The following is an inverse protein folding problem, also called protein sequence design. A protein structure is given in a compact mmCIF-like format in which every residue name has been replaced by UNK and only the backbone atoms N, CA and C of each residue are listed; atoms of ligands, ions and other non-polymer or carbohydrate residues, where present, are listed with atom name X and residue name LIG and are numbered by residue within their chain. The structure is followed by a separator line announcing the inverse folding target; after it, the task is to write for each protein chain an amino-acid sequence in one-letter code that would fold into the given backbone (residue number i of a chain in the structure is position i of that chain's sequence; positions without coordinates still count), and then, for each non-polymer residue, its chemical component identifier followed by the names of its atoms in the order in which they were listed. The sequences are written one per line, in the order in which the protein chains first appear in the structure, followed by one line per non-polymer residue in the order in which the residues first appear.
data_IF_399163956667
#
_entry.id   IF_399163956667
#
_cell.length_a   1.000
_cell.length_b   1.000
_cell.length_c   1.000
_cell.angle_alpha   90.00
_cell.angle_beta   90.00
_cell.angle_gamma   90.00
#
_symmetry.space_group_name_H-M   'P 1'
#
loop_
_entity.id
_entity.type
_entity.pdbx_description
1 polymer ?
#
# COMPACT_ATOMS: atom_id res chain seq x y z
N UNK A 1 -9.76 21.94 5.47
CA UNK A 1 -8.40 21.52 6.38
C UNK A 1 -8.90 20.90 8.00
N UNK A 2 -9.16 19.22 7.75
CA UNK A 2 -9.60 18.26 8.97
C UNK A 2 -8.22 17.55 8.86
N UNK A 3 -6.90 17.61 8.11
CA UNK A 3 -5.82 16.96 8.05
C UNK A 3 -5.32 16.58 9.50
N UNK A 4 -5.04 15.56 10.04
CA UNK A 4 -4.11 15.24 10.96
C UNK A 4 -2.77 16.80 11.63
N UNK A 5 -3.52 17.10 12.46
CA UNK A 5 -2.12 17.97 13.06
C UNK A 5 -0.41 17.87 12.79
N UNK A 6 -0.94 16.55 12.93
CA UNK A 6 0.80 15.56 13.06
C UNK A 6 0.26 14.21 12.69
N UNK A 7 -0.04 13.88 11.40
CA UNK A 7 0.12 12.16 11.15
C UNK A 7 0.80 11.59 11.25
N UNK A 8 2.33 12.02 11.31
CA UNK A 8 3.05 10.59 11.88
C UNK A 8 2.90 10.34 13.50
N UNK A 9 2.59 11.48 14.48
CA UNK A 9 2.26 11.03 15.83
C UNK A 9 0.54 10.43 15.94
N UNK A 10 -0.40 10.83 14.79
CA UNK A 10 -1.48 10.48 15.25
C UNK A 10 -1.04 8.78 14.59
N UNK A 11 -0.61 8.31 13.58
CA UNK A 11 -0.81 6.87 13.37
C UNK A 11 0.16 5.60 13.87
N UNK A 12 1.24 6.25 14.79
CA UNK A 12 2.04 5.70 15.97
C UNK A 12 1.42 5.13 17.17
N UNK A 13 0.43 6.86 17.59
CA UNK A 13 -0.31 6.14 18.36
C UNK A 13 -1.65 4.75 18.26
N UNK A 14 -1.52 5.06 16.75
CA UNK A 14 -2.88 3.89 16.69
C UNK A 14 -2.05 2.30 16.20
N UNK A 15 -1.18 2.62 15.82
CA UNK A 15 -0.08 1.29 15.94
C UNK A 15 0.22 0.83 17.36
N UNK A 16 0.79 1.70 18.05
CA UNK A 16 0.79 1.19 19.76
C UNK A 16 0.07 0.62 20.16
N UNK A 17 -1.02 1.09 20.08
CA UNK A 17 -2.63 0.71 20.92
C UNK A 17 -2.71 -0.29 20.11
N UNK A 18 -2.53 -0.95 19.03
CA UNK A 18 -3.47 -2.32 18.90
C UNK A 18 -2.50 -3.42 19.31
N UNK A 19 -3.31 -4.16 19.84
CA UNK A 19 -3.05 -5.58 20.26
C UNK A 19 -2.72 -6.15 18.85
N UNK A 20 -1.37 -7.05 18.44
CA UNK A 20 -0.71 -7.04 17.08
C UNK A 20 -1.00 -6.39 16.44
N UNK A 21 -1.09 -6.88 14.54
CA UNK A 21 -1.18 -5.41 13.71
C UNK A 21 -2.48 -5.19 13.38
N UNK A 22 -2.27 -3.86 13.60
CA UNK A 22 -3.65 -2.90 13.43
C UNK A 22 -4.66 -2.92 12.40
N UNK A 23 -4.10 -3.71 11.26
CA UNK A 23 -4.94 -4.02 9.81
C UNK A 23 -4.74 -5.69 9.96
N UNK A 24 -4.94 -6.66 10.43
CA UNK A 24 -4.57 -8.20 10.72
C UNK A 24 -3.28 -8.55 10.27
N UNK A 25 -2.46 -9.74 10.02
CA UNK A 25 -1.44 -10.86 9.26
C UNK A 25 -1.70 -10.84 7.76
N UNK A 26 -3.23 -10.74 7.20
CA UNK A 26 -3.19 -11.60 6.37
C UNK A 26 -3.16 -10.25 5.00
N UNK A 27 -2.96 -10.36 3.77
CA UNK A 27 -2.82 -9.14 2.77
C UNK A 27 -4.37 -9.18 2.74
N UNK A 28 -4.42 -7.84 2.61
CA UNK A 28 -6.01 -7.06 1.70
C UNK A 28 -6.47 -8.22 0.67
N UNK A 29 -7.55 -8.58 0.73
CA UNK A 29 -8.70 -9.29 0.20
C UNK A 29 -8.49 -8.96 -1.32
N UNK A 30 -8.54 -7.78 -1.86
CA UNK A 30 -8.70 -7.66 -3.28
C UNK A 30 -7.34 -7.57 -3.38
N UNK A 31 -6.09 -7.25 -3.22
CA UNK A 31 -4.86 -7.77 -3.59
C UNK A 31 -4.34 -8.70 -3.60
N UNK A 32 -5.23 -9.78 -2.87
CA UNK A 32 -4.86 -11.66 -2.55
C UNK A 32 -5.25 -11.90 -4.12
N UNK A 33 -6.42 -11.11 -4.23
CA UNK A 33 -7.94 -12.10 -5.04
C UNK A 33 -6.75 -11.47 -6.58
N UNK A 34 -6.02 -10.93 -6.69
CA UNK A 34 -4.83 -10.33 -7.98
C UNK A 34 -3.59 -11.30 -7.93
N UNK A 35 -3.48 -12.60 -7.29
CA UNK A 35 -2.34 -13.56 -7.16
C UNK A 35 -2.03 -14.08 -8.87
N UNK A 36 -2.82 -14.26 -9.52
CA UNK A 36 -2.96 -15.19 -10.74
C UNK A 36 -2.27 -13.81 -11.48
N UNK A 37 -2.05 -12.58 -11.06
CA UNK A 37 -1.31 -11.63 -12.32
C UNK A 37 0.22 -11.35 -11.81
N UNK A 38 0.58 -11.86 -10.72
CA UNK A 38 1.47 -11.35 -9.79
C UNK A 38 3.05 -12.30 -10.26
N UNK A 39 3.90 -12.16 -11.03
CA UNK A 39 4.58 -12.66 -11.52
C UNK A 39 6.42 -12.68 -10.45
N UNK A 40 6.70 -13.97 -9.97
CA UNK A 40 7.64 -14.39 -9.24
C UNK A 40 9.27 -13.62 -9.55
N UNK A 41 9.67 -12.87 -9.02
CA UNK A 41 10.75 -11.86 -9.13
C UNK A 41 10.73 -10.12 -10.06
N UNK A 42 9.16 -10.35 -9.71
CA UNK A 42 8.85 -8.56 -10.05
C UNK A 42 8.57 -7.85 -9.00
N UNK A 43 9.47 -6.18 -9.15
CA UNK A 43 9.32 -5.58 -8.22
C UNK A 43 8.14 -4.73 -8.17
N UNK A 44 8.03 -4.47 -6.97
CA UNK A 44 6.81 -4.24 -6.07
C UNK A 44 6.97 -2.74 -5.12
N UNK A 45 5.86 -2.15 -5.25
CA UNK A 45 6.26 -0.87 -4.03
C UNK A 45 4.65 -0.60 -3.81
N UNK A 46 4.82 -0.83 -2.49
CA UNK A 46 3.79 -0.42 -1.18
C UNK A 46 3.89 0.35 -0.29
N UNK A 47 2.97 1.39 -1.23
CA UNK A 47 3.06 2.69 -0.57
C UNK A 47 2.47 2.88 0.60
N UNK A 48 2.36 3.26 1.85
CA UNK A 48 1.79 3.32 2.83
C UNK A 48 1.26 1.70 3.15
N UNK A 49 2.34 1.10 3.37
CA UNK A 49 2.14 -0.04 4.03
C UNK A 49 1.52 -0.62 5.31
N UNK A 50 2.01 0.44 6.54
CA UNK A 50 1.64 0.54 7.58
C UNK A 50 2.64 -0.36 8.40
N UNK A 51 1.76 -2.13 9.00
CA UNK A 51 2.45 -3.01 9.81
C UNK A 51 3.16 -3.95 9.06
N UNK A 52 2.78 -3.59 7.25
CA UNK A 52 3.63 -4.39 6.25
C UNK A 52 2.64 -5.25 5.89
N UNK A 53 1.64 -6.01 6.13
CA UNK A 53 0.76 -7.22 6.10
C UNK A 53 0.71 -7.83 4.16
N UNK A 54 0.70 -6.33 3.53
CA UNK A 54 0.56 -6.60 2.21
C UNK A 54 2.27 -6.90 1.45
N UNK A 55 3.13 -5.98 2.13
CA UNK A 55 4.68 -5.82 1.18
C UNK A 55 5.35 -7.42 2.24
N UNK A 56 5.08 -7.93 3.28
CA UNK A 56 5.57 -9.43 3.74
C UNK A 56 5.01 -10.40 3.08
N UNK A 57 3.32 -10.51 2.45
CA UNK A 57 2.72 -11.14 2.09
C UNK A 57 3.50 -11.40 0.15
N UNK A 58 3.62 -10.19 -0.14
CA UNK A 58 3.65 -9.81 -1.55
C UNK A 58 5.42 -10.61 -1.94
N UNK A 59 6.45 -10.41 -1.17
CA UNK A 59 7.62 -10.80 -0.93
C UNK A 59 7.79 -11.86 -0.48
N UNK A 60 6.50 -12.84 0.09
CA UNK A 60 6.45 -14.34 0.33
C UNK A 60 6.20 -15.34 -0.91
N UNK A 61 5.71 -14.12 -2.05
CA UNK A 61 5.45 -14.93 -3.17
C UNK A 61 6.24 -15.13 -4.17
N UNK A 62 7.66 -14.44 -4.05
CA UNK A 62 9.04 -14.47 -4.40
C UNK A 62 9.18 -12.83 -5.29
N UNK A 63 8.35 -12.19 -4.84
CA UNK A 63 8.48 -10.97 -5.34
C UNK A 63 9.69 -10.10 -4.60
N UNK A 64 10.26 -8.99 -5.39
CA UNK A 64 11.04 -8.19 -4.78
C UNK A 64 9.71 -6.79 -4.19
N UNK A 65 10.31 -6.76 -3.00
CA UNK A 65 8.97 -5.69 -2.14
C UNK A 65 9.97 -4.13 -1.72
N UNK A 66 9.29 -3.52 -2.27
CA UNK A 66 9.73 -1.67 -1.31
C UNK A 66 8.61 -1.87 -0.45
N UNK A 67 8.28 -1.27 0.41
CA UNK A 67 7.38 -0.83 1.57
C UNK A 67 7.87 0.01 2.39
N UNK A 68 6.74 1.01 2.46
CA UNK A 68 7.26 2.30 2.86
C UNK A 68 6.10 2.99 4.01
N UNK A 69 6.37 3.38 5.19
CA UNK A 69 5.26 4.08 5.84
C UNK A 69 5.55 5.38 6.64
N UNK A 70 5.16 6.62 6.93
CA UNK A 70 5.30 7.69 7.60
C UNK A 70 5.37 6.74 8.91
N UNK A 71 4.78 6.17 9.60
CA UNK A 71 4.51 5.75 10.98
C UNK A 71 6.10 5.26 11.13
N UNK A 72 6.87 5.31 12.24
CA UNK A 72 7.57 4.44 12.86
C UNK A 72 7.53 3.18 13.57
N UNK A 73 6.53 3.44 14.07
CA UNK A 73 6.06 2.33 15.06
C UNK A 73 5.35 1.38 14.00
N UNK A 74 4.69 2.38 13.12
CA UNK A 74 3.75 0.77 12.23
C UNK A 74 5.42 -0.04 10.90
N UNK A 75 6.41 0.91 10.83
CA UNK A 75 7.51 -0.13 10.35
C UNK A 75 7.98 -0.75 11.13
N UNK A 76 8.26 -0.56 12.80
CA UNK A 76 8.79 -1.39 13.46
C UNK A 76 8.01 -2.93 13.49
N UNK A 77 6.84 -2.16 13.51
CA UNK A 77 5.85 -4.04 13.21
C UNK A 77 6.69 -4.43 12.04
N UNK A 78 6.01 -3.98 10.69
CA UNK A 78 6.22 -4.70 9.72
C UNK A 78 7.93 -5.44 9.79
N UNK A 79 8.70 -4.83 10.38
CA UNK A 79 9.92 -5.85 11.01
C UNK A 79 10.01 -6.86 11.83
N UNK A 80 8.98 -6.63 12.66
CA UNK A 80 8.63 -7.72 13.78
C UNK A 80 7.98 -8.93 12.98
N UNK A 81 6.94 -8.51 11.88
CA UNK A 81 6.06 -9.38 11.36
C UNK A 81 7.05 -10.29 9.77
N UNK A 82 7.68 -9.21 9.59
CA UNK A 82 8.85 -10.18 8.69
C UNK A 82 9.25 -11.35 9.01
N UNK A 83 9.97 -10.80 10.17
CA UNK A 83 10.80 -11.51 11.08
C UNK A 83 9.66 -13.34 11.35
N UNK A 84 8.65 -13.05 12.04
CA UNK A 84 7.61 -13.67 12.34
C UNK A 84 7.57 -14.56 11.38
N UNK A 85 7.42 -14.59 10.18
CA UNK A 85 7.29 -14.86 8.62
C UNK A 85 8.37 -15.73 8.10
N UNK A 86 9.58 -16.06 8.76
CA UNK A 86 10.70 -16.53 8.41
C UNK A 86 11.81 -15.53 7.87
N UNK A 87 11.22 -14.10 7.50
CA UNK A 87 12.16 -13.54 6.94
C UNK A 87 13.47 -13.42 7.39
N UNK A 88 14.64 -13.67 6.67
CA UNK A 88 15.99 -13.14 7.19
C UNK A 88 16.87 -12.21 6.56
N UNK A 89 16.78 -10.99 8.08
CA UNK A 89 17.85 -10.06 7.82
C UNK A 89 18.51 -9.91 7.40
N UNK A 90 18.90 -9.13 6.35
CA UNK A 90 20.56 -9.03 6.06
C UNK A 90 20.99 -6.93 5.51
N UNK A 91 21.93 -7.52 5.10
CA UNK A 91 22.69 -5.67 5.23
C UNK A 91 22.02 -5.80 3.71
N UNK A 92 22.10 -4.23 3.68
CA UNK A 92 21.79 -3.78 2.06
C UNK A 92 23.07 -3.67 1.35
N UNK A 93 22.15 -4.26 0.09
CA UNK A 93 22.58 -4.25 -1.26
C UNK A 93 22.65 -3.24 -2.01
N UNK A 94 23.24 -3.33 -3.09
CA UNK A 94 23.55 -2.08 -3.98
C UNK A 94 21.58 -2.32 -4.86
N UNK A 95 21.03 -3.32 -5.30
CA UNK A 95 19.82 -3.86 -5.64
C UNK A 95 18.57 -3.11 -4.23
N UNK A 96 18.77 -3.43 -3.34
CA UNK A 96 17.93 -2.82 -2.27
C UNK A 96 18.03 -0.93 -2.00
N UNK A 97 19.32 -0.39 -3.15
CA UNK A 97 18.80 0.85 -3.29
C UNK A 97 19.01 1.84 -1.90
N UNK A 98 20.41 1.70 -1.24
CA UNK A 98 20.56 2.41 0.12
C UNK A 98 20.48 3.04 0.44
N UNK A 99 20.05 4.07 -0.70
CA UNK A 99 19.88 5.19 -1.17
C UNK A 99 18.04 6.51 -0.87
N UNK A 100 17.51 5.07 -0.25
CA UNK A 100 16.43 5.18 -0.26
C UNK A 100 16.18 6.04 0.97
N UNK A 101 15.10 6.93 1.08
CA UNK A 101 14.73 7.65 2.89
C UNK A 101 14.33 6.64 3.79
N UNK A 102 14.32 6.93 4.58
CA UNK A 102 14.39 5.95 6.04
C UNK A 102 14.46 4.83 5.72
N UNK A 103 15.62 4.04 5.19
CA UNK A 103 15.52 2.78 5.04
C UNK A 103 15.63 2.08 6.53
N UNK A 104 14.95 1.15 7.43
CA UNK A 104 14.88 0.73 8.24
C UNK A 104 15.44 -1.03 8.25
N UNK A 105 15.12 -1.69 6.99
CA UNK A 105 15.71 -2.89 7.16
C UNK A 105 15.15 -3.88 6.18
N UNK A 106 16.33 -4.55 5.71
CA UNK A 106 15.99 -5.50 4.19
C UNK A 106 16.23 -7.05 4.67
N UNK A 107 15.67 -7.71 3.96
CA UNK A 107 15.47 -9.00 4.32
C UNK A 107 15.20 -9.96 3.07
N UNK A 108 15.81 -10.97 2.62
CA UNK A 108 15.59 -11.91 1.77
C UNK A 108 14.25 -12.90 2.59
N UNK A 109 13.34 -13.17 1.63
CA UNK A 109 12.26 -14.13 1.53
C UNK A 109 13.01 -15.41 2.12
N UNK A 110 11.88 -16.56 2.87
CA UNK A 110 12.54 -18.08 2.27
C UNK A 110 12.00 -18.81 0.62
N UNK A 111 11.49 -17.80 0.05
CA UNK A 111 10.20 -18.43 -1.36
C UNK A 111 11.23 -17.75 -2.44
N UNK A 112 12.58 -17.06 -2.18
CA UNK A 112 13.34 -16.08 -3.46
C UNK A 112 13.06 -14.70 -3.13
N UNK A 113 12.18 -13.65 -2.51
CA UNK A 113 11.90 -13.03 -3.05
C UNK A 113 12.76 -11.77 -1.98
N UNK A 114 12.58 -10.57 -1.93
CA UNK A 114 13.25 -9.82 -1.08
C UNK A 114 12.28 -8.29 -0.37
N UNK A 115 12.77 -7.92 0.78
CA UNK A 115 11.61 -6.87 1.22
C UNK A 115 12.52 -5.74 1.98
N UNK A 116 12.41 -4.79 1.33
CA UNK A 116 12.76 -3.21 1.82
C UNK A 116 11.96 -2.53 2.63
N UNK A 117 12.39 -2.28 3.65
CA UNK A 117 11.27 -1.58 4.61
C UNK A 117 11.74 -0.29 4.88
N UNK A 118 10.89 1.07 4.47
CA UNK A 118 11.51 2.39 4.70
C UNK A 118 10.38 3.39 5.83
N UNK A 119 11.17 4.24 6.46
CA UNK A 119 10.20 4.93 7.26
C UNK A 119 10.23 6.33 6.06
N UNK A 120 9.08 6.49 5.95
CA UNK A 120 9.12 7.72 5.25
C UNK A 120 8.14 8.05 4.05
N UNK A 121 7.95 9.71 4.33
CA UNK A 121 6.87 10.12 3.86
C UNK A 121 6.26 10.12 2.34
N UNK A 122 5.08 10.04 2.12
CA UNK A 122 4.40 9.46 0.92
C UNK A 122 4.75 10.94 0.16
N UNK A 123 4.75 11.55 0.25
CA UNK A 123 4.45 13.38 -0.28
C UNK A 123 6.11 13.38 -0.63
N UNK A 124 6.61 12.75 -0.29
CA UNK A 124 8.43 12.88 -0.72
C UNK A 124 9.28 12.02 -0.92
N UNK A 125 8.27 11.02 -1.07
CA UNK A 125 9.03 9.52 -2.10
C UNK A 125 10.01 10.04 -3.42
N UNK A 126 10.60 9.36 -3.49
CA UNK A 126 11.85 9.64 -5.07
C UNK A 126 10.82 8.55 -6.25
N UNK A 127 9.89 8.84 -6.75
CA UNK A 127 8.90 7.78 -7.39
C UNK A 127 9.73 7.53 -8.45
N UNK A 128 10.23 8.12 -8.66
CA UNK A 128 11.31 8.00 -10.47
C UNK A 128 12.65 7.32 -10.34
N UNK A 129 13.27 6.72 -8.83
CA UNK A 129 14.16 6.12 -8.26
C UNK A 129 13.86 4.99 -8.09
N UNK A 130 12.52 5.07 -7.71
CA UNK A 130 11.44 3.21 -7.28
C UNK A 130 11.06 2.66 -8.39
N UNK A 131 11.68 2.27 -9.44
CA UNK A 131 11.32 1.76 -11.07
C UNK A 131 10.20 0.30 -10.13
N UNK A 132 9.03 -0.10 -10.84
CA UNK A 132 7.56 -1.08 -10.44
C UNK A 132 7.43 -1.76 -11.36
N UNK A 133 7.52 -2.97 -11.46
CA UNK A 133 6.40 -3.78 -12.48
C UNK A 133 4.96 -3.84 -11.44
N UNK A 134 4.65 -3.83 -10.27
CA UNK A 134 3.77 -3.52 -9.77
C UNK A 134 3.49 -2.31 -8.58
N UNK A 135 2.42 -1.70 -8.13
CA UNK A 135 2.08 -0.97 -7.38
C UNK A 135 0.85 -1.51 -6.45
N UNK A 136 0.88 -1.61 -5.03
CA UNK A 136 -0.13 -2.00 -4.27
C UNK A 136 -0.52 -1.03 -3.51
N UNK A 137 -1.43 -0.06 -4.20
CA UNK A 137 -1.79 1.12 -3.26
C UNK A 137 -3.58 0.84 -2.65
N UNK A 138 -3.27 0.49 -1.04
CA UNK A 138 -4.37 -0.05 -0.68
C UNK A 138 -4.50 1.07 0.71
N UNK A 139 -5.64 1.27 0.91
CA UNK A 139 -6.42 2.11 1.90
C UNK A 139 -5.64 4.13 2.30
N UNK A 140 -5.10 4.34 1.44
CA UNK A 140 -4.01 5.38 1.44
C UNK A 140 -4.94 6.57 1.28
N UNK A 141 -5.97 6.07 1.83
CA UNK A 141 -7.02 7.79 1.54
C UNK A 141 -7.34 8.82 2.58
N UNK A 142 -5.96 9.35 3.70
CA UNK A 142 -5.47 9.78 4.30
C UNK A 142 -4.97 11.53 3.49
N UNK A 143 -4.97 10.96 2.02
CA UNK A 143 -4.21 11.76 1.06
C UNK A 143 -5.39 12.61 0.62
N UNK A 144 -5.88 13.91 0.58
CA UNK A 144 -6.53 14.96 0.24
C UNK A 144 -6.11 14.94 -1.21
N UNK A 145 -7.27 15.67 -1.93
CA UNK A 145 -6.87 15.92 -2.91
C UNK A 145 -5.42 16.15 -3.59
N UNK A 146 -4.51 17.28 -3.22
CA UNK A 146 -3.82 17.97 -3.46
C UNK A 146 -2.79 16.54 -3.89
N UNK A 147 -2.71 16.02 -2.50
CA UNK A 147 -1.58 14.90 -2.56
C UNK A 147 -1.59 13.90 -3.05
N UNK A 148 -3.19 13.47 -3.01
CA UNK A 148 -3.52 12.28 -3.86
C UNK A 148 -3.23 12.58 -5.29
N UNK A 149 -3.53 13.59 -5.66
CA UNK A 149 -2.69 13.68 -7.09
C UNK A 149 -1.32 13.80 -7.21
N UNK A 150 -0.60 14.21 -6.56
CA UNK A 150 0.68 14.01 -6.34
C UNK A 150 0.95 12.75 -6.29
N UNK A 151 0.82 11.75 -5.43
CA UNK A 151 1.03 10.42 -5.41
C UNK A 151 0.50 9.74 -6.86
N UNK A 152 -0.82 10.05 -7.00
CA UNK A 152 -0.91 9.19 -8.50
C UNK A 152 0.31 9.64 -9.85
N UNK A 153 0.56 10.79 -9.42
CA UNK A 153 1.53 11.25 -10.22
C UNK A 153 2.62 10.25 -10.09
N UNK A 154 3.41 10.23 -9.22
CA UNK A 154 4.22 9.04 -8.54
C UNK A 154 3.92 8.03 -9.08
N UNK A 155 2.97 7.19 -9.21
CA UNK A 155 2.68 6.23 -9.71
C UNK A 155 2.61 5.83 -10.52
N UNK A 156 2.67 7.02 -11.82
CA UNK A 156 2.91 7.17 -13.39
C UNK A 156 4.53 6.94 -13.71
N UNK A 157 5.05 7.71 -12.99
CA UNK A 157 6.96 7.48 -12.55
C UNK A 157 7.26 6.62 -12.40
N UNK A 158 6.72 5.98 -11.13
CA UNK A 158 7.46 5.08 -11.00
C UNK A 158 7.24 3.26 -11.81
N UNK A 159 6.01 3.62 -11.93
CA UNK A 159 5.27 1.58 -12.76
C UNK A 159 6.24 1.97 -14.55
N UNK A 160 6.81 0.96 -14.93
CA UNK A 160 6.91 0.54 -15.94
C UNK A 160 5.66 0.29 -16.49
N UNK A 161 6.35 0.56 -17.98
CA UNK A 161 5.49 0.29 -19.26
C UNK A 161 4.78 -1.45 -18.98
N UNK A 162 3.67 -1.36 -18.92
CA UNK A 162 2.51 -2.40 -19.01
C UNK A 162 2.66 -3.20 -17.72
N UNK A 163 3.20 -2.17 -16.91
CA UNK A 163 3.05 -2.69 -15.10
C UNK A 163 1.82 -2.58 -14.64
N UNK A 164 1.06 -2.74 -13.33
CA UNK A 164 0.20 -3.22 -12.81
C UNK A 164 0.54 -1.93 -11.54
N UNK A 165 -1.11 -1.38 -11.40
CA UNK A 165 -1.44 -0.39 -10.43
C UNK A 165 -2.59 -1.52 -9.82
N UNK A 166 -2.50 -1.92 -8.57
CA UNK A 166 -3.93 -2.34 -8.12
C UNK A 166 -3.82 -1.99 -6.81
N UNK A 167 -5.10 -0.92 -6.54
CA UNK A 167 -5.17 0.07 -5.53
C UNK A 167 -6.96 -0.41 -5.27
N UNK A 168 -7.22 0.12 -3.97
CA UNK A 168 -8.67 -0.10 -3.31
C UNK A 168 -8.70 1.15 -2.64
N UNK A 169 -9.65 1.58 -1.79
CA UNK A 169 -10.15 2.49 -0.81
C UNK A 169 -11.74 2.49 -0.82
N UNK A 170 -11.90 3.51 0.12
CA UNK A 170 -13.46 3.70 0.44
C UNK A 170 -14.48 4.38 -0.85
N UNK A 171 -15.27 4.09 -0.95
CA UNK A 171 -16.42 4.74 -1.78
C UNK A 171 -17.25 5.48 -1.24
N UNK A 172 -18.08 6.19 -1.77
CA UNK A 172 -18.60 7.15 -0.90
C UNK A 172 -20.05 6.66 -0.66
N UNK A 173 -20.61 5.60 -0.46
CA UNK A 173 -21.25 5.46 0.86
C UNK A 173 -20.70 4.50 2.02
N UNK A 174 -19.33 4.90 2.44
CA UNK A 174 -18.66 4.75 3.70
C UNK A 174 -18.96 6.21 4.60
N UNK A 175 -19.23 6.96 4.04
CA UNK A 175 -19.73 8.17 4.74
C UNK A 175 -21.13 7.60 5.83
N UNK A 176 -22.14 6.75 5.04
CA UNK A 176 -22.84 6.37 5.52
C UNK A 176 -22.91 5.21 6.99
N UNK A 177 -21.84 4.08 5.96
CA UNK A 177 -21.34 3.01 6.95
C UNK A 177 -20.69 3.20 8.47
N UNK A 178 -19.44 4.38 7.91
CA UNK A 178 -19.08 4.96 9.11
C UNK A 178 -18.08 3.93 9.87
N UNK A 179 -17.85 2.71 9.66
CA UNK A 179 -17.22 1.79 9.87
C UNK A 179 -15.32 1.70 9.69
N UNK A 180 -14.96 2.96 9.11
CA UNK A 180 -13.65 3.18 8.77
C UNK A 180 -13.70 4.22 7.65
N UNK A 181 -12.36 4.17 7.42
CA UNK A 181 -12.19 5.42 5.85
C UNK A 181 -11.79 6.77 6.78
N UNK A 182 -11.91 7.91 6.02
CA UNK A 182 -11.53 9.17 6.57
C UNK A 182 -12.47 10.06 6.63
N UNK A 183 -13.61 9.64 6.53
CA UNK A 183 -15.15 10.41 7.48
C UNK A 183 -15.08 12.00 6.20
N UNK A 184 -14.76 11.94 5.18
CA UNK A 184 -14.72 13.08 4.10
C UNK A 184 -14.36 12.80 2.95
N UNK A 185 -15.71 13.51 2.22
CA UNK A 185 -16.19 12.88 1.04
C UNK A 185 -15.10 12.84 -0.10
N UNK A 186 -14.15 14.06 0.02
CA UNK A 186 -13.06 14.75 -1.20
C UNK A 186 -11.88 13.90 -1.37
N UNK A 187 -11.56 12.84 0.05
CA UNK A 187 -10.94 11.75 -0.10
C UNK A 187 -11.23 10.21 -0.54
N UNK A 188 -13.18 10.46 -0.96
CA UNK A 188 -12.86 8.76 -0.76
C UNK A 188 -13.21 8.89 -2.72
N UNK A 189 -12.42 7.50 -2.92
CA UNK A 189 -12.84 7.29 -4.41
C UNK A 189 -14.55 6.78 -5.15
N UNK A 190 -14.38 7.03 -6.46
CA UNK A 190 -15.12 6.67 -7.43
C UNK A 190 -14.37 5.91 -8.48
N UNK A 191 -15.05 4.84 -9.19
CA UNK A 191 -14.41 4.51 -10.52
C UNK A 191 -13.99 5.98 -11.97
N UNK A 192 -14.72 6.90 -11.61
CA UNK A 192 -14.94 7.80 -12.70
C UNK A 192 -13.04 8.76 -12.16
N UNK A 193 -13.30 8.78 -10.59
CA UNK A 193 -11.72 9.39 -10.50
C UNK A 193 -10.64 9.04 -10.66
N UNK A 194 -10.65 7.49 -10.30
CA UNK A 194 -9.28 6.90 -10.82
C UNK A 194 -9.58 6.33 -12.47
N UNK A 195 -10.38 6.74 -13.36
CA UNK A 195 -10.54 7.00 -14.72
C UNK A 195 -9.50 7.76 -15.15
N UNK A 196 -10.37 8.88 -14.43
CA UNK A 196 -9.57 10.51 -15.35
C UNK A 196 -7.84 10.28 -14.76
N UNK A 197 -8.04 10.04 -13.40
CA UNK A 197 -6.54 10.17 -12.55
C UNK A 197 -5.75 9.30 -13.71
N UNK A 198 -6.00 8.16 -14.06
CA UNK A 198 -5.22 7.05 -15.02
C UNK A 198 -5.81 7.28 -16.80
N UNK A 199 -6.08 7.88 -17.04
CA UNK A 199 -6.58 8.54 -18.47
C UNK A 199 -5.72 7.31 -19.42
N UNK A 200 -5.97 6.57 -20.26
CA UNK A 200 -5.00 5.72 -21.02
C UNK A 200 -4.72 4.54 -20.78
N UNK A 201 -4.64 4.46 -18.91
CA UNK A 201 -4.38 2.86 -18.66
C UNK A 201 -5.62 2.17 -19.29
N UNK A 202 -5.65 1.14 -18.96
CA UNK A 202 -6.30 -0.44 -19.40
C UNK A 202 -6.78 -0.45 -17.97
N UNK A 203 -8.03 -0.56 -17.79
CA UNK A 203 -9.06 -1.12 -16.87
C UNK A 203 -8.57 -2.89 -17.03
N UNK A 204 -8.41 -3.04 -16.25
CA UNK A 204 -8.41 -4.74 -16.22
C UNK A 204 -9.21 -5.70 -15.82
N UNK A 205 -9.70 -5.26 -14.19
CA UNK A 205 -10.49 -5.21 -13.18
C UNK A 205 -11.17 -4.18 -12.27
N UNK A 206 -12.16 -4.13 -12.08
CA UNK A 206 -13.11 -2.82 -11.24
C UNK A 206 -14.12 -3.25 -10.31
N UNK A 207 -14.31 -2.79 -9.33
CA UNK A 207 -15.24 -2.91 -8.30
C UNK A 207 -15.66 -1.64 -7.95
N UNK A 208 -17.36 -1.85 -7.73
CA UNK A 208 -17.45 -0.28 -6.76
C UNK A 208 -18.72 -1.08 -6.16
N UNK A 209 -18.30 -1.83 -4.71
CA UNK A 209 -19.73 -2.84 -4.32
C UNK A 209 -19.27 -2.08 -2.48
N UNK A 210 -20.38 -3.09 -2.08
CA UNK A 210 -20.67 -3.03 -0.84
C UNK A 210 -20.07 -4.65 -0.08
N UNK A 211 -18.96 -4.67 0.76
CA UNK A 211 -17.75 -5.80 1.00
C UNK A 211 -18.06 -5.51 2.74
N UNK A 212 -18.37 -6.66 3.46
CA UNK A 212 -18.10 -6.91 4.81
C UNK A 212 -16.61 -7.29 4.85
N UNK A 213 -16.13 -6.13 5.51
CA UNK A 213 -14.32 -6.37 5.88
C UNK A 213 -14.29 -6.64 7.24
N UNK A 214 -13.41 -7.84 7.46
CA UNK A 214 -12.49 -8.07 8.41
C UNK A 214 -11.03 -7.93 8.54
N UNK A 215 -10.62 -6.71 8.55
CA UNK A 215 -9.00 -6.99 8.77
C UNK A 215 -8.92 -6.16 9.77
N UNK A 216 -7.90 -7.08 10.69
CA UNK A 216 -7.63 -6.72 11.96
C UNK A 216 -8.50 -6.00 12.46
N UNK A 217 -8.13 -4.57 13.42
CA UNK A 217 -9.49 -4.14 14.52
C UNK A 217 -9.64 -2.81 13.71
N UNK A 218 -8.95 -2.60 12.86
CA UNK A 218 -9.53 -1.23 12.04
C UNK A 218 -9.81 -0.97 10.77
N UNK A 219 -10.51 -2.16 9.90
CA UNK A 219 -11.12 -2.50 8.57
C UNK A 219 -12.20 -3.84 9.11
N UNK A 220 -13.47 -3.16 9.90
CA UNK A 220 -14.15 -4.07 10.13
C UNK A 220 -16.02 -3.87 9.88
N UNK A 221 -16.56 -4.29 9.34
CA UNK A 221 -17.82 -4.16 9.21
C UNK A 221 -18.44 -3.78 7.87
N UNK A 222 -19.37 -3.58 7.43
CA UNK A 222 -19.89 -3.43 6.45
C UNK A 222 -19.24 -1.85 5.72
N UNK A 223 -18.53 -2.27 4.52
CA UNK A 223 -17.79 -1.48 3.98
C UNK A 223 -18.54 -0.72 2.13
N UNK A 224 -18.26 0.02 1.68
CA UNK A 224 -18.26 0.54 0.60
C UNK A 224 -16.59 0.63 0.11
N UNK A 225 -15.97 -0.23 -1.02
CA UNK A 225 -14.88 -0.03 -1.39
C UNK A 225 -15.16 -0.05 -2.76
N UNK A 226 -14.28 0.67 -3.40
CA UNK A 226 -13.44 1.11 -5.37
C UNK A 226 -12.33 0.20 -5.09
N UNK A 227 -12.49 -0.68 -6.08
CA UNK A 227 -11.38 -1.49 -6.57
C UNK A 227 -10.94 -1.12 -7.42
N UNK A 228 -9.74 -1.48 -8.61
CA UNK A 228 -9.07 -1.34 -9.30
C UNK A 228 -8.27 -2.30 -10.19
N UNK A 229 -7.76 -2.62 -11.05
CA UNK A 229 -6.65 -3.22 -11.85
C UNK A 229 -6.30 -2.77 -13.09
N UNK A 230 -5.37 -1.52 -12.91
CA UNK A 230 -5.28 -0.71 -13.87
C UNK A 230 -3.99 -1.20 -14.78
N UNK A 231 -3.73 -1.24 -16.23
CA UNK A 231 -2.58 -1.49 -16.75
C UNK A 231 -1.83 -0.16 -17.47
N UNK A 232 -0.58 0.41 -16.80
CA UNK A 232 0.04 1.21 -17.78
C UNK A 232 0.31 1.25 -19.12
N UNK A 233 0.03 1.78 -20.09
CA UNK A 233 -0.01 1.75 -21.45
C UNK A 233 1.81 1.12 -21.29
N UNK A 234 2.47 0.57 -23.01
CA UNK A 234 3.60 0.26 -23.55
C UNK A 234 4.56 1.56 -23.75
#
# INVERSE_FOLDING_TARGET
MNGFKDPRTTWNKRYASAEGLLFGAEPNGWLASQRARMLAGSRVLCPADGDGRNGVWLASLGLHAVAFDLADVGVEHAVAHARANGFIERAPTATDRPSLPGLQACFDSPTGGSLVLCCADIAHWPWEQTPADLIAAIFFQFADPALRSKVFEGFRQSLQPGGLLVIEGYGMRQLVYKTGGPGVAENLYTLGLLGEAFHGWSVLESRDCDAELAEGTAHVGASHVISAVLRKPD
#
